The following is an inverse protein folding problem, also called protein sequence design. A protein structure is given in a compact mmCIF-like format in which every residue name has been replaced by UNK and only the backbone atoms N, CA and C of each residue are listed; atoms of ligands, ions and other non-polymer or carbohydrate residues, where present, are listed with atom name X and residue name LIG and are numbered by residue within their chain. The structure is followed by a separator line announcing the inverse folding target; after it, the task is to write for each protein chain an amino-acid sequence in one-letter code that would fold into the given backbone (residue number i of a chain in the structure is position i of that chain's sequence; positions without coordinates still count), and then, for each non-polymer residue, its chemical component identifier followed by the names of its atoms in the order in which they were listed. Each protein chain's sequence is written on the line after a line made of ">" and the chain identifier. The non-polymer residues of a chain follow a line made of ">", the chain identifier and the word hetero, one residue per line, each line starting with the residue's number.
data_IF_869584484528
#
_entry.id   IF_869584484528
#
_cell.length_a   1.000
_cell.length_b   1.000
_cell.length_c   1.000
_cell.angle_alpha   90.00
_cell.angle_beta   90.00
_cell.angle_gamma   90.00
#
_symmetry.space_group_name_H-M   'P 1'
#
loop_
_entity.id
_entity.type
_entity.pdbx_description
1 polymer ?
#
# COMPACT_ATOMS: atom_id res chain seq x y z
N UNK A 1 43.92 33.54 -14.05
CA UNK A 1 42.85 33.21 -14.57
C UNK A 1 42.34 31.85 -13.91
N UNK A 2 41.23 31.90 -12.80
CA UNK A 2 40.70 30.80 -11.89
C UNK A 2 39.28 30.57 -12.64
N UNK A 3 38.94 29.32 -13.08
CA UNK A 3 37.51 29.26 -13.51
C UNK A 3 37.26 28.21 -12.82
N UNK A 4 36.11 28.79 -11.96
CA UNK A 4 35.40 28.27 -11.03
C UNK A 4 34.42 27.47 -11.38
N UNK A 5 34.56 26.21 -11.46
CA UNK A 5 33.27 25.06 -12.18
C UNK A 5 32.58 24.86 -10.72
N UNK A 6 31.30 25.94 -10.88
CA UNK A 6 30.25 25.64 -10.25
C UNK A 6 29.21 24.40 -10.66
N UNK A 7 29.78 23.45 -9.40
CA UNK A 7 28.77 21.83 -9.71
C UNK A 7 27.19 22.59 -9.14
N UNK A 8 26.62 22.61 -9.98
CA UNK A 8 25.14 22.93 -9.96
C UNK A 8 24.95 21.18 -9.24
N UNK A 9 24.73 21.10 -7.99
CA UNK A 9 24.14 19.88 -7.85
C UNK A 9 22.22 19.63 -7.61
N UNK A 10 22.05 19.10 -8.58
CA UNK A 10 20.46 19.18 -8.75
C UNK A 10 20.01 18.19 -8.00
N UNK A 11 19.29 18.52 -6.71
CA UNK A 11 18.76 17.40 -5.42
C UNK A 11 17.38 17.22 -6.39
N UNK A 12 17.70 15.87 -6.60
CA UNK A 12 16.07 15.18 -7.44
C UNK A 12 15.47 14.72 -6.26
N UNK A 13 14.28 15.76 -5.94
CA UNK A 13 13.58 15.48 -5.36
C UNK A 13 12.51 13.84 -5.39
N UNK A 14 13.10 12.88 -4.81
CA UNK A 14 12.34 11.76 -4.90
C UNK A 14 10.90 12.04 -4.03
N UNK A 15 9.49 11.57 -4.53
CA UNK A 15 8.50 11.23 -3.49
C UNK A 15 8.66 10.61 -2.43
N UNK A 16 9.12 11.18 -1.15
CA UNK A 16 9.18 10.02 -0.14
C UNK A 16 8.01 9.60 0.43
N UNK A 17 7.72 7.93 -0.22
CA UNK A 17 6.84 7.35 0.68
C UNK A 17 6.92 7.05 1.80
N UNK A 18 5.92 7.13 2.99
CA UNK A 18 5.80 7.08 4.11
C UNK A 18 5.49 5.66 4.59
N UNK A 19 6.40 4.69 5.48
CA UNK A 19 6.41 3.26 5.30
C UNK A 19 6.00 2.91 6.65
N UNK A 20 5.08 1.97 6.95
CA UNK A 20 4.62 1.95 8.05
C UNK A 20 4.46 0.00 8.27
N UNK A 21 5.09 -0.72 9.40
CA UNK A 21 5.22 -1.99 10.03
C UNK A 21 3.39 -2.00 10.15
N UNK A 22 2.94 -3.21 9.76
CA UNK A 22 1.45 -3.87 9.98
C UNK A 22 1.92 -5.65 10.83
N UNK A 23 2.08 -5.59 12.30
CA UNK A 23 2.08 -7.04 12.50
C UNK A 23 0.90 -7.49 13.63
N UNK A 24 -0.04 -7.14 12.78
CA UNK A 24 -1.16 -7.89 13.63
C UNK A 24 -1.78 -9.28 13.05
N UNK A 25 -0.85 -9.89 12.23
CA UNK A 25 -1.04 -11.05 11.59
C UNK A 25 -0.08 -12.31 12.23
N UNK A 26 -0.15 -12.79 13.22
CA UNK A 26 1.16 -14.22 13.61
C UNK A 26 1.89 -14.65 12.53
N UNK A 27 1.21 -14.73 11.22
CA UNK A 27 2.17 -15.46 10.03
C UNK A 27 2.65 -14.44 9.51
N UNK A 28 2.21 -13.19 9.19
CA UNK A 28 2.09 -12.55 8.15
C UNK A 28 2.91 -10.74 8.87
N UNK A 29 3.80 -10.85 8.25
CA UNK A 29 4.17 -9.31 8.51
C UNK A 29 3.56 -8.69 7.31
N UNK A 30 3.43 -6.96 7.28
CA UNK A 30 3.21 -6.57 6.27
C UNK A 30 3.77 -5.30 6.32
N UNK A 31 4.01 -4.94 5.35
CA UNK A 31 4.76 -3.38 5.39
C UNK A 31 3.96 -2.72 4.10
N UNK A 32 3.21 -1.46 4.52
CA UNK A 32 2.35 -0.26 4.05
C UNK A 32 3.41 0.44 3.66
N UNK A 33 2.97 0.64 2.55
CA UNK A 33 3.78 2.26 1.69
C UNK A 33 2.66 3.28 0.89
N UNK A 34 2.83 3.91 1.25
CA UNK A 34 1.49 5.41 1.13
C UNK A 34 2.42 6.52 0.79
N UNK A 35 2.09 7.24 -0.13
CA UNK A 35 2.56 8.75 -0.72
C UNK A 35 1.84 9.66 0.86
N UNK A 36 3.09 10.44 0.92
CA UNK A 36 3.24 11.59 1.60
C UNK A 36 2.14 13.00 1.63
N UNK A 37 1.87 12.97 0.14
CA UNK A 37 1.13 13.91 -0.32
C UNK A 37 0.01 13.62 -1.34
N UNK A 38 -1.23 13.94 -1.57
CA UNK A 38 -1.92 13.79 -3.06
C UNK A 38 -2.70 14.71 -3.36
N UNK A 39 -2.02 15.21 -4.50
CA UNK A 39 -3.13 16.32 -4.89
C UNK A 39 -4.86 16.22 -5.13
N UNK A 40 -5.50 16.74 -5.01
CA UNK A 40 -6.87 17.07 -5.29
C UNK A 40 -7.10 16.22 -6.54
N UNK A 41 -7.10 16.80 -7.83
CA UNK A 41 -6.60 16.44 -9.08
C UNK A 41 -5.92 15.30 -9.11
N UNK A 42 -5.31 14.32 -8.60
CA UNK A 42 -4.38 12.85 -8.63
C UNK A 42 -4.97 12.00 -8.08
N UNK A 43 -4.46 10.84 -8.74
CA UNK A 43 -4.39 9.70 -7.53
C UNK A 43 -2.97 9.43 -7.42
N UNK A 44 -2.86 8.59 -6.25
CA UNK A 44 -1.34 7.96 -5.35
C UNK A 44 -1.57 6.72 -4.91
N UNK A 45 -0.51 5.70 -5.52
CA UNK A 45 -0.82 4.43 -4.98
C UNK A 45 -0.49 4.09 -3.68
N UNK A 46 -1.01 2.81 -3.05
CA UNK A 46 -0.62 2.56 -1.83
C UNK A 46 -0.53 1.47 -2.30
N UNK A 47 0.54 0.76 -1.45
CA UNK A 47 1.61 -0.44 -1.76
C UNK A 47 1.82 -1.40 -0.30
N UNK A 48 1.30 -2.64 -0.83
CA UNK A 48 1.54 -3.35 0.42
C UNK A 48 2.45 -4.65 0.37
N UNK A 49 3.82 -4.77 1.25
CA UNK A 49 4.32 -5.87 0.72
C UNK A 49 4.25 -6.98 1.73
N UNK A 50 4.19 -7.93 1.75
CA UNK A 50 3.76 -9.31 2.16
C UNK A 50 5.07 -10.12 2.42
N UNK A 51 5.38 -10.21 3.89
CA UNK A 51 6.19 -10.80 4.22
C UNK A 51 5.59 -12.36 4.91
N UNK A 52 5.37 -13.26 4.67
CA UNK A 52 5.05 -14.66 5.02
C UNK A 52 6.42 -15.76 6.08
N UNK A 53 6.08 -15.99 7.04
CA UNK A 53 6.27 -17.22 7.92
C UNK A 53 6.42 -18.52 6.71
N UNK A 54 7.47 -18.74 6.76
CA UNK A 54 8.04 -20.30 5.58
C UNK A 54 6.83 -21.28 6.09
N UNK A 55 6.40 -21.75 4.73
CA UNK A 55 5.55 -22.70 4.97
C UNK A 55 4.14 -22.06 4.63
N UNK A 56 3.87 -20.21 4.55
CA UNK A 56 2.72 -19.72 4.77
C UNK A 56 2.93 -19.00 3.00
N UNK A 57 1.65 -19.50 2.22
CA UNK A 57 1.32 -18.70 0.96
C UNK A 57 0.05 -17.48 0.93
N UNK A 58 0.08 -16.22 0.19
CA UNK A 58 -0.83 -15.57 0.02
C UNK A 58 -1.80 -15.94 -0.93
N UNK A 59 -3.32 -16.36 -1.12
CA UNK A 59 -4.15 -16.60 -1.77
C UNK A 59 -4.48 -15.43 -2.97
N UNK A 60 -4.49 -15.63 -3.67
CA UNK A 60 -4.92 -14.64 -5.18
C UNK A 60 -6.62 -14.35 -5.53
N UNK A 61 -6.87 -15.98 -5.02
CA UNK A 61 -8.30 -16.37 -5.22
C UNK A 61 -9.09 -16.30 -3.54
N UNK A 62 -10.16 -16.12 -3.04
CA UNK A 62 -10.64 -14.79 -3.36
C UNK A 62 -9.91 -13.77 -3.84
N UNK A 63 -10.24 -12.55 -4.38
CA UNK A 63 -9.25 -11.58 -4.34
C UNK A 63 -9.40 -10.29 -3.32
N UNK A 64 -7.80 -9.58 -3.23
CA UNK A 64 -7.84 -8.88 -2.53
C UNK A 64 -9.09 -7.62 -2.22
N UNK A 65 -9.30 -7.47 -1.34
CA UNK A 65 -10.06 -6.23 -0.94
C UNK A 65 -9.79 -5.44 -0.27
N UNK A 66 -9.78 -4.18 -0.47
CA UNK A 66 -9.43 -2.87 0.51
C UNK A 66 -10.65 -1.86 0.77
N UNK A 67 -11.53 -2.07 1.87
CA UNK A 67 -12.23 -1.04 2.23
C UNK A 67 -12.08 0.06 2.93
N UNK A 68 -12.34 1.02 2.57
CA UNK A 68 -11.89 2.24 3.20
C UNK A 68 -13.10 2.51 3.96
N UNK A 69 -13.31 2.72 5.15
CA UNK A 69 -14.45 3.63 6.65
C UNK A 69 -15.26 4.64 5.53
N UNK A 70 -16.62 4.34 5.59
CA UNK A 70 -17.78 4.92 4.91
C UNK A 70 -17.23 6.29 4.86
N UNK A 71 -16.97 7.01 6.19
CA UNK A 71 -16.45 9.27 5.86
C UNK A 71 -14.94 9.11 5.53
N UNK A 72 -14.57 7.77 4.80
CA UNK A 72 -13.17 8.29 4.19
C UNK A 72 -12.58 9.47 3.52
N UNK A 73 -12.04 10.31 3.70
CA UNK A 73 -11.87 11.49 2.85
C UNK A 73 -11.50 11.10 1.26
N UNK A 74 -11.06 9.65 1.34
CA UNK A 74 -10.53 9.10 0.07
C UNK A 74 -11.49 7.88 -0.51
N UNK A 75 -10.96 7.77 -1.89
CA UNK A 75 -11.71 6.79 -2.79
C UNK A 75 -11.06 5.63 -3.39
N UNK A 76 -11.06 5.01 -3.70
CA UNK A 76 -10.56 3.88 -4.49
C UNK A 76 -10.67 3.85 -6.20
N UNK A 77 -9.61 3.92 -6.61
CA UNK A 77 -9.81 3.81 -8.17
C UNK A 77 -9.26 2.84 -8.75
N UNK A 78 -10.25 2.16 -9.70
CA UNK A 78 -9.83 0.85 -10.47
C UNK A 78 -9.82 -0.53 -9.23
N UNK A 79 -9.10 -1.94 -10.27
CA UNK A 79 -8.95 -2.83 -9.02
C UNK A 79 -7.57 -2.86 -8.35
N UNK A 80 -7.43 -3.47 -7.65
CA UNK A 80 -5.82 -4.06 -7.04
C UNK A 80 -4.99 -4.42 -8.67
N UNK A 81 -3.56 -4.36 -8.19
CA UNK A 81 -2.60 -4.80 -8.84
C UNK A 81 -1.93 -5.70 -8.36
N UNK A 82 -1.82 -6.71 -8.61
CA UNK A 82 -0.64 -8.01 -8.19
C UNK A 82 -0.03 -8.40 -9.17
N UNK A 83 0.88 -9.47 -8.66
CA UNK A 83 1.11 -10.20 -9.83
C UNK A 83 1.27 -11.71 -8.55
N UNK A 84 1.42 -12.80 -9.68
CA UNK A 84 1.13 -14.29 -9.11
C UNK A 84 2.53 -14.93 -9.65
N UNK A 85 2.88 -15.62 -8.77
CA UNK A 85 3.82 -16.74 -9.24
C UNK A 85 3.44 -17.83 -9.61
N UNK A 86 4.54 -18.89 -10.12
CA UNK A 86 4.40 -20.39 -10.75
C UNK A 86 3.19 -21.07 -10.60
N UNK A 87 2.85 -20.98 -8.69
CA UNK A 87 1.60 -21.54 -7.87
C UNK A 87 0.93 -20.94 -8.23
N UNK A 88 0.39 -20.08 -9.19
CA UNK A 88 -1.10 -19.27 -8.67
C UNK A 88 -1.25 -18.30 -6.86
N UNK A 89 -0.27 -18.56 -6.88
CA UNK A 89 0.19 -17.32 -5.37
C UNK A 89 0.62 -15.90 -5.43
N UNK A 90 0.08 -15.23 -4.68
CA UNK A 90 1.02 -14.11 -4.45
C UNK A 90 2.13 -13.95 -4.74
N UNK A 91 3.22 -13.10 -5.81
CA UNK A 91 4.23 -12.75 -5.64
C UNK A 91 4.34 -12.05 -4.78
N UNK A 92 5.08 -12.45 -3.85
CA UNK A 92 5.49 -11.85 -2.36
C UNK A 92 6.66 -11.00 -2.97
N UNK A 93 7.68 -11.11 -4.01
CA UNK A 93 9.03 -10.28 -4.09
C UNK A 93 8.27 -8.97 -4.94
N UNK A 94 6.67 -8.77 -5.03
CA UNK A 94 6.17 -7.69 -5.62
C UNK A 94 4.81 -7.16 -4.88
N UNK A 95 5.13 -6.00 -4.92
CA UNK A 95 3.43 -5.01 -4.00
C UNK A 95 2.43 -5.73 -4.81
N UNK A 96 1.36 -5.61 -3.53
CA UNK A 96 0.01 -5.57 -3.87
C UNK A 96 -0.14 -4.49 -3.87
N UNK A 97 -0.75 -3.47 -4.85
CA UNK A 97 -1.34 -1.88 -4.89
C UNK A 97 -2.38 -1.74 -4.95
N UNK A 98 -3.11 -0.29 -4.83
CA UNK A 98 -4.08 -0.04 -5.25
C UNK A 98 -3.82 1.58 -5.19
N UNK A 99 -4.55 2.25 -6.28
CA UNK A 99 -4.68 3.37 -6.76
C UNK A 99 -6.18 4.18 -5.75
N UNK A 100 -5.78 5.21 -4.98
CA UNK A 100 -6.56 6.11 -3.85
C UNK A 100 -6.31 7.62 -4.64
N UNK A 101 -7.37 8.39 -4.18
CA UNK A 101 -7.71 9.55 -4.67
C UNK A 101 -8.56 10.25 -3.63
N UNK A 102 -8.35 11.70 -3.81
CA UNK A 102 -9.42 12.63 -2.49
C UNK A 102 -10.69 12.58 -3.03
N UNK A 103 -11.54 12.39 -2.64
CA UNK A 103 -13.00 12.73 -2.60
C UNK A 103 -12.93 14.29 -3.49
N UNK A 104 -13.78 14.38 -3.80
CA UNK A 104 -14.46 15.55 -4.17
C UNK A 104 -14.48 16.63 -2.85
N UNK A 105 -14.66 18.01 -2.91
CA UNK A 105 -14.68 18.65 -1.24
C UNK A 105 -13.96 17.88 -0.57
N UNK A 106 -12.99 17.43 -0.41
CA UNK A 106 -11.73 16.63 0.40
C UNK A 106 -11.06 18.04 0.78
N UNK A 107 -11.04 18.54 2.29
CA UNK A 107 -10.15 19.69 2.80
C UNK A 107 -8.61 19.56 2.38
N UNK A 108 -7.79 20.31 2.09
CA UNK A 108 -6.47 20.42 1.98
C UNK A 108 -5.99 20.17 3.10
N UNK A 109 -4.35 19.47 3.84
CA UNK A 109 -4.05 19.06 4.55
C UNK A 109 -4.09 17.85 4.97
N UNK A 110 -3.91 17.41 6.20
CA UNK A 110 -3.24 16.17 6.76
C UNK A 110 -4.79 15.34 6.70
N UNK A 111 -5.05 14.30 6.36
CA UNK A 111 -6.27 13.46 5.92
C UNK A 111 -6.25 11.96 6.28
N UNK A 112 -6.67 11.36 7.05
CA UNK A 112 -6.35 10.14 7.57
C UNK A 112 -7.17 9.13 6.77
N UNK A 113 -6.39 8.37 6.23
CA UNK A 113 -7.32 7.29 5.75
C UNK A 113 -7.35 5.90 6.25
N UNK A 114 -8.70 5.31 6.58
CA UNK A 114 -8.56 4.22 7.71
C UNK A 114 -9.58 3.20 6.84
N UNK A 115 -9.00 2.04 7.32
CA UNK A 115 -9.70 0.65 6.32
C UNK A 115 -9.45 -0.20 6.86
N UNK A 116 -9.68 -1.11 5.98
CA UNK A 116 -8.99 -2.85 6.57
C UNK A 116 -8.55 -3.23 5.10
N UNK A 117 -7.38 -4.08 5.14
CA UNK A 117 -7.34 -4.74 3.85
C UNK A 117 -7.51 -6.43 4.15
N UNK A 118 -8.50 -6.86 3.22
CA UNK A 118 -8.84 -8.40 3.65
C UNK A 118 -8.24 -9.23 2.39
N UNK A 119 -7.41 -10.12 3.27
CA UNK A 119 -6.92 -11.49 2.33
C UNK A 119 -6.78 -12.22 2.52
N UNK A 120 -6.43 -13.74 2.03
CA UNK A 120 -6.57 -15.43 2.53
C UNK A 120 -5.22 -15.48 2.49
N UNK A 121 -4.78 -16.53 3.52
CA UNK A 121 -3.27 -17.17 2.98
C UNK A 121 -3.69 -18.60 4.03
N UNK A 122 -2.86 -19.81 3.16
CA UNK A 122 -2.63 -20.95 3.78
C UNK A 122 -1.56 -21.43 4.25
N UNK A 123 -1.33 -22.60 5.47
CA UNK A 123 -0.24 -23.63 5.22
C UNK A 123 0.00 -24.58 4.59
N UNK A 124 1.01 -24.32 3.31
CA UNK A 124 1.57 -25.79 2.79
C UNK A 124 1.58 -26.86 3.59
N UNK A 125 2.06 -27.00 4.58
CA UNK A 125 2.05 -28.23 5.89
C UNK A 125 0.87 -28.71 6.10
N UNK A 126 0.03 -28.15 6.70
CA UNK A 126 -0.86 -28.17 7.82
C UNK A 126 -2.43 -28.29 7.24
N UNK A 127 -2.33 -27.44 5.65
CA UNK A 127 -3.56 -27.32 4.89
C UNK A 127 -4.87 -26.68 4.93
N UNK A 128 -4.86 -25.62 6.00
CA UNK A 128 -5.54 -25.04 6.38
C UNK A 128 -5.50 -23.70 6.12
N UNK A 129 -6.51 -22.99 5.67
CA UNK A 129 -6.51 -21.56 5.22
C UNK A 129 -7.72 -20.39 6.85
N UNK A 130 -7.17 -19.18 6.15
CA UNK A 130 -7.29 -18.48 7.04
C UNK A 130 -7.63 -17.34 6.32
N UNK A 131 -9.17 -16.49 6.56
CA UNK A 131 -8.96 -14.93 6.19
C UNK A 131 -8.95 -14.28 7.13
N UNK A 132 -8.01 -13.35 6.57
CA UNK A 132 -7.33 -11.55 7.37
C UNK A 132 -7.93 -10.39 7.47
N UNK A 133 -8.22 -9.40 8.26
CA UNK A 133 -8.50 -8.51 7.39
C UNK A 133 -7.98 -7.27 8.67
N UNK A 134 -6.64 -7.16 7.79
CA UNK A 134 -5.79 -6.20 8.37
C UNK A 134 -6.39 -4.76 8.19
N UNK A 135 -5.96 -3.93 9.43
CA UNK A 135 -6.58 -2.42 10.20
C UNK A 135 -5.25 -1.63 9.19
N UNK A 136 -5.95 -0.31 8.63
CA UNK A 136 -5.03 0.38 7.84
C UNK A 136 -5.45 1.55 8.44
N UNK A 137 -4.55 2.24 9.06
CA UNK A 137 -4.64 4.02 9.68
C UNK A 137 -3.60 4.67 9.44
N UNK A 138 -3.59 5.27 8.18
CA UNK A 138 -2.53 6.37 8.08
C UNK A 138 -3.00 7.76 7.42
N UNK A 139 -1.84 8.29 7.82
CA UNK A 139 -2.06 10.15 7.61
C UNK A 139 -1.63 10.70 5.96
N UNK A 140 -1.95 11.19 5.20
CA UNK A 140 -1.35 11.39 3.82
C UNK A 140 -1.78 12.89 4.32
N UNK A 141 -0.97 14.24 3.58
CA UNK A 141 -1.70 15.16 2.82
C UNK A 141 -2.12 15.79 1.73
N UNK A 142 -3.40 15.79 1.86
CA UNK A 142 -4.17 16.56 0.55
C UNK A 142 -3.77 17.55 0.03
N UNK A 143 -3.29 17.92 -1.02
CA UNK A 143 -2.41 19.22 -1.56
C UNK A 143 -3.50 19.78 -2.92
N UNK A 144 -3.32 20.82 -2.78
CA UNK A 144 -4.03 21.55 -4.33
C UNK A 144 -3.59 20.62 -5.48
#
# INVERSE_FOLDING_TARGET
>A
MKTILAFIFTITFFPFSEKQLLNDNEHIKLELQQPRKISIAKSGDIAFFFEPIEGIHVNTNPQFELKLEKNSPFEIVGKARFQKNEKEYLDIKKPLEFSIKAKNGTKTGKQNLKGKLNYFYCSDKDGWCNRFSQKIDVTIEVIP
#
